data_IF_308608365325
#
_entry.id   IF_308608365325
#
_cell.length_a   1.000
_cell.length_b   1.000
_cell.length_c   1.000
_cell.angle_alpha   90.00
_cell.angle_beta   90.00
_cell.angle_gamma   90.00
#
_symmetry.space_group_name_H-M   'P 1'
#
loop_
_entity.id
_entity.type
_entity.pdbx_description
1 polymer ?
#
# COMPACT_ATOMS: atom_id res chain seq x y z
N UNK A 1 17.28 -29.33 1.92
CA UNK A 1 18.17 -28.38 2.17
C UNK A 1 19.16 -28.19 0.70
N UNK A 2 19.58 -27.45 -0.37
CA UNK A 2 20.58 -26.97 -0.43
C UNK A 2 20.83 -25.52 -0.14
N UNK A 3 22.20 -25.59 -0.23
CA UNK A 3 23.37 -24.47 0.18
C UNK A 3 23.10 -22.86 -0.65
N UNK A 4 23.07 -22.15 -0.26
CA UNK A 4 23.33 -20.68 -0.33
C UNK A 4 24.69 -20.39 -0.99
N UNK A 5 24.98 -20.57 -1.51
CA UNK A 5 26.32 -19.38 -2.05
C UNK A 5 26.40 -17.97 -1.71
N UNK A 6 27.58 -17.28 -1.70
CA UNK A 6 27.86 -15.87 -1.55
C UNK A 6 27.79 -15.57 -2.47
N UNK A 7 26.62 -14.10 -2.62
CA UNK A 7 26.81 -13.05 -3.56
C UNK A 7 27.61 -12.03 -2.48
N UNK A 8 28.17 -11.54 -3.10
CA UNK A 8 29.48 -10.08 -2.39
C UNK A 8 28.33 -8.82 -2.43
N UNK A 9 28.18 -8.17 -1.00
CA UNK A 9 27.59 -7.06 -1.00
C UNK A 9 28.62 -5.94 -1.19
N UNK A 10 28.40 -5.26 -2.22
CA UNK A 10 28.78 -3.96 -2.59
C UNK A 10 28.38 -2.40 -1.77
N UNK A 11 29.19 -2.10 -1.17
CA UNK A 11 29.10 -0.81 -0.39
C UNK A 11 28.64 -0.24 -0.83
N UNK A 12 27.48 1.11 -1.49
CA UNK A 12 27.30 1.79 -1.71
C UNK A 12 27.35 3.68 -0.83
N UNK A 13 28.02 4.65 -1.18
CA UNK A 13 27.94 5.22 -0.12
C UNK A 13 26.32 6.26 -0.54
N UNK A 14 25.95 7.00 0.07
CA UNK A 14 24.85 7.71 0.35
C UNK A 14 25.07 8.82 -0.99
N UNK A 15 24.44 8.57 -2.16
CA UNK A 15 23.91 9.50 -3.23
C UNK A 15 22.90 10.36 -3.16
N UNK A 16 23.03 11.51 -2.97
CA UNK A 16 22.07 12.34 -3.36
C UNK A 16 21.06 12.04 -4.65
N UNK A 17 19.82 12.64 -4.12
CA UNK A 17 19.06 11.87 -5.21
C UNK A 17 19.12 12.87 -6.41
N UNK A 18 19.48 11.13 -7.24
CA UNK A 18 19.72 11.45 -8.62
C UNK A 18 18.92 10.24 -9.36
N UNK A 19 17.90 10.92 -10.51
CA UNK A 19 16.75 10.52 -11.39
C UNK A 19 18.13 9.51 -12.12
N UNK A 20 18.88 8.44 -11.84
CA UNK A 20 19.06 7.60 -12.62
C UNK A 20 18.00 7.19 -13.78
N UNK A 21 18.21 7.90 -14.76
CA UNK A 21 17.76 7.62 -16.57
C UNK A 21 18.57 6.56 -16.74
N UNK A 22 18.32 5.86 -16.48
CA UNK A 22 18.55 3.69 -17.10
C UNK A 22 18.60 4.46 -18.87
N UNK A 23 19.33 4.67 -19.37
CA UNK A 23 19.11 4.28 -20.73
C UNK A 23 18.59 3.49 -21.73
N UNK A 24 17.68 3.88 -22.55
CA UNK A 24 16.29 2.84 -22.66
C UNK A 24 17.17 2.01 -23.65
N UNK A 25 17.08 0.93 -23.36
CA UNK A 25 17.14 -0.64 -24.40
C UNK A 25 15.76 -1.01 -24.30
N UNK A 26 15.06 -0.48 -25.59
CA UNK A 26 13.72 -0.92 -25.41
C UNK A 26 13.19 -2.13 -24.54
N UNK A 27 12.42 -2.43 -23.87
CA UNK A 27 11.77 -3.40 -22.84
C UNK A 27 11.97 -3.57 -21.60
N UNK A 28 13.40 -2.56 -20.98
CA UNK A 28 13.62 -2.93 -19.76
C UNK A 28 12.17 -1.61 -18.95
N UNK A 29 11.67 -2.49 -18.01
CA UNK A 29 11.13 -1.63 -17.29
C UNK A 29 11.57 -0.33 -16.47
N UNK A 30 11.26 1.04 -16.37
CA UNK A 30 11.46 1.83 -15.90
C UNK A 30 11.42 1.88 -14.27
N UNK A 31 12.64 1.67 -13.83
CA UNK A 31 12.74 1.98 -12.62
C UNK A 31 13.20 3.54 -11.90
N UNK A 32 12.12 3.51 -10.92
CA UNK A 32 11.88 4.53 -10.37
C UNK A 32 13.28 4.60 -8.81
N UNK A 33 13.95 5.67 -8.38
CA UNK A 33 14.94 5.44 -7.17
C UNK A 33 14.17 6.86 -6.32
N UNK A 34 14.20 6.49 -5.45
CA UNK A 34 13.40 7.77 -4.31
C UNK A 34 13.62 7.16 -2.98
N UNK A 35 14.58 7.94 -2.52
CA UNK A 35 14.75 7.98 -0.60
C UNK A 35 15.32 6.91 -0.22
N UNK A 36 16.18 5.98 -1.10
CA UNK A 36 16.71 4.70 -0.74
C UNK A 36 15.98 3.79 -1.54
N UNK A 37 14.73 3.87 -2.10
CA UNK A 37 13.85 2.61 -2.65
C UNK A 37 13.44 2.77 -3.96
N UNK A 38 14.15 1.37 -4.83
CA UNK A 38 13.74 1.64 -5.97
C UNK A 38 12.24 0.67 -6.64
N UNK A 39 11.59 1.32 -7.42
CA UNK A 39 9.93 0.84 -7.66
C UNK A 39 10.36 0.66 -9.45
N UNK A 40 10.38 -0.91 -9.78
CA UNK A 40 9.82 -1.35 -10.76
C UNK A 40 8.93 -1.74 -11.27
N UNK A 41 8.56 -1.28 -12.27
CA UNK A 41 7.25 -1.27 -13.18
C UNK A 41 6.97 -3.19 -13.17
N UNK A 42 7.02 -4.59 -12.91
CA UNK A 42 6.57 -5.63 -13.57
C UNK A 42 5.62 -5.90 -14.10
N UNK A 43 5.63 -7.07 -14.33
CA UNK A 43 4.27 -7.76 -15.32
C UNK A 43 4.14 -8.17 -14.52
N UNK A 44 2.30 -8.52 -13.40
CA UNK A 44 2.44 -9.03 -12.50
C UNK A 44 2.20 -10.60 -12.42
N UNK A 45 2.80 -10.86 -11.31
CA UNK A 45 3.13 -12.17 -10.82
C UNK A 45 1.63 -12.97 -11.25
N UNK A 46 2.09 -14.24 -11.83
CA UNK A 46 0.68 -15.56 -11.67
C UNK A 46 -0.18 -15.51 -10.74
N UNK A 47 0.59 -15.76 -9.33
CA UNK A 47 -0.32 -15.75 -7.95
C UNK A 47 -0.76 -14.45 -7.45
N UNK A 48 -0.66 -13.41 -7.91
CA UNK A 48 -1.00 -11.96 -7.83
C UNK A 48 -2.06 -11.23 -8.47
N UNK A 49 -2.13 -12.10 -9.55
CA UNK A 49 -3.14 -11.36 -10.72
C UNK A 49 -4.42 -11.83 -10.38
N UNK A 50 -5.13 -12.66 -9.72
CA UNK A 50 -6.48 -12.49 -8.59
C UNK A 50 -6.60 -11.34 -7.86
N UNK A 51 -4.96 -10.74 -6.62
CA UNK A 51 -5.22 -9.70 -6.34
C UNK A 51 -5.42 -8.11 -6.94
N UNK A 52 -4.77 -8.36 -8.17
CA UNK A 52 -4.83 -7.45 -9.14
C UNK A 52 -6.23 -6.79 -9.50
N UNK A 53 -6.86 -8.24 -9.96
CA UNK A 53 -8.01 -7.76 -10.73
C UNK A 53 -8.96 -7.72 -9.52
N UNK A 54 -8.68 -8.23 -8.10
CA UNK A 54 -9.75 -8.33 -7.06
C UNK A 54 -9.89 -6.72 -6.96
N UNK A 55 -8.86 -5.68 -6.88
CA UNK A 55 -8.80 -4.04 -6.82
C UNK A 55 -9.69 -3.78 -7.08
N UNK A 56 -9.52 -3.60 -8.19
CA UNK A 56 -10.33 -3.31 -9.71
C UNK A 56 -11.58 -3.56 -9.55
N UNK A 57 -11.92 -4.90 -9.84
CA UNK A 57 -13.04 -5.69 -9.55
C UNK A 57 -14.03 -5.19 -8.11
N UNK A 58 -13.39 -5.83 -7.50
CA UNK A 58 -14.26 -4.98 -6.17
C UNK A 58 -14.31 -3.33 -6.19
N UNK A 59 -13.41 -2.74 -6.07
CA UNK A 59 -14.20 -1.32 -6.20
C UNK A 59 -15.10 -1.41 -7.51
N UNK A 60 -15.17 -1.40 -8.78
CA UNK A 60 -16.20 -1.26 -9.19
C UNK A 60 -17.74 -1.91 -9.12
N UNK A 61 -17.22 -3.28 -8.39
CA UNK A 61 -18.83 -3.71 -8.06
C UNK A 61 -19.79 -3.74 -7.13
N UNK A 62 -18.63 -2.91 -6.24
CA UNK A 62 -19.31 -2.17 -4.99
C UNK A 62 -19.38 -1.01 -4.87
N UNK A 63 -19.27 0.05 -6.40
CA UNK A 63 -19.56 1.40 -7.00
C UNK A 63 -20.94 1.51 -6.03
N UNK A 64 -22.01 0.53 -6.87
CA UNK A 64 -23.71 0.47 -6.88
C UNK A 64 -24.17 0.70 -5.36
N UNK A 65 -23.20 -0.48 -4.53
CA UNK A 65 -23.71 -0.36 -3.19
C UNK A 65 -22.92 0.70 -2.35
N UNK A 66 -22.07 1.40 -2.77
CA UNK A 66 -21.59 2.45 -1.81
C UNK A 66 -22.60 3.68 -2.33
N UNK A 67 -22.70 3.80 -3.40
CA UNK A 67 -23.70 4.84 -3.76
C UNK A 67 -25.03 5.10 -3.48
N UNK A 68 -25.77 4.08 -3.28
CA UNK A 68 -26.72 3.66 -3.08
C UNK A 68 -27.41 3.01 -1.58
N UNK A 69 -26.56 2.40 -1.03
CA UNK A 69 -26.61 1.82 0.05
C UNK A 69 -27.26 2.89 1.46
N UNK A 70 -27.72 1.96 2.11
CA UNK A 70 -28.80 2.77 3.07
C UNK A 70 -28.15 2.39 4.77
N UNK A 71 -27.65 0.67 4.45
CA UNK A 71 -26.33 0.61 5.66
C UNK A 71 -25.95 1.88 6.11
N UNK A 72 -26.23 2.15 7.84
CA UNK A 72 -25.84 2.93 8.17
C UNK A 72 -24.19 3.47 8.40
N UNK A 73 -23.15 2.08 8.65
CA UNK A 73 -21.64 2.55 8.28
C UNK A 73 -21.31 3.14 7.13
N UNK A 74 -22.33 3.11 5.64
CA UNK A 74 -21.77 3.27 4.58
C UNK A 74 -22.60 4.34 4.19
N UNK A 75 -23.89 4.82 4.83
CA UNK A 75 -24.26 6.36 4.53
C UNK A 75 -23.40 7.21 5.02
N UNK A 76 -23.04 6.97 6.37
CA UNK A 76 -22.12 8.30 7.11
C UNK A 76 -20.91 8.35 6.25
N UNK A 77 -20.45 7.12 5.62
CA UNK A 77 -19.04 7.27 5.50
C UNK A 77 -19.12 8.13 3.89
N UNK A 78 -20.34 7.99 3.26
CA UNK A 78 -20.30 8.98 1.87
C UNK A 78 -20.94 10.12 2.26
N UNK A 79 -21.70 10.49 2.97
CA UNK A 79 -22.44 11.57 3.63
C UNK A 79 -21.15 12.57 4.20
N UNK A 80 -19.83 11.97 4.85
CA UNK A 80 -19.01 12.40 5.50
C UNK A 80 -17.57 13.13 4.32
N UNK A 81 -17.40 12.14 3.12
CA UNK A 81 -16.99 12.49 1.99
C UNK A 81 -17.76 13.57 0.83
N UNK A 82 -18.72 13.74 0.97
CA UNK A 82 -19.63 14.59 0.04
C UNK A 82 -19.61 16.03 0.74
N UNK A 83 -19.52 16.39 2.31
CA UNK A 83 -18.98 17.29 2.80
C UNK A 83 -18.14 17.65 2.82
N UNK A 84 -16.83 16.34 2.97
CA UNK A 84 -15.32 16.54 2.39
C UNK A 84 -15.02 17.53 1.33
N UNK A 85 -15.75 16.69 0.18
CA UNK A 85 -15.41 16.90 -1.35
C UNK A 85 -16.17 18.57 -1.62
N UNK A 86 -17.06 19.11 -0.52
CA UNK A 86 -17.38 20.93 -0.63
C UNK A 86 -16.80 22.23 0.22
N UNK A 87 -15.81 21.15 1.18
CA UNK A 87 -15.41 22.25 2.47
C UNK A 87 -14.04 22.61 1.56
N UNK A 88 -13.60 22.88 0.08
CA UNK A 88 -12.33 23.52 -0.49
C UNK A 88 -11.24 23.27 0.25
N UNK A 89 -11.39 21.69 1.21
CA UNK A 89 -9.88 21.80 1.94
C UNK A 89 -8.49 21.15 0.99
N UNK A 90 -7.53 21.21 1.14
CA UNK A 90 -6.12 20.56 0.64
C UNK A 90 -6.36 19.17 0.41
N UNK A 91 -5.62 18.89 -0.98
CA UNK A 91 -5.43 17.32 -1.14
C UNK A 91 -5.13 16.67 -0.06
N UNK A 92 -3.83 17.19 1.01
CA UNK A 92 -3.45 16.70 2.03
C UNK A 92 -3.68 16.86 2.95
N UNK A 93 -4.85 17.21 3.63
CA UNK A 93 -6.28 17.57 4.22
C UNK A 93 -7.49 16.54 3.94
N UNK A 94 -7.45 16.60 3.02
CA UNK A 94 -8.56 15.26 2.37
C UNK A 94 -8.07 13.76 2.87
N UNK A 95 -6.73 13.94 2.70
CA UNK A 95 -6.13 12.16 2.84
C UNK A 95 -6.03 12.42 4.23
N UNK A 96 -5.51 13.43 4.74
CA UNK A 96 -5.86 13.20 6.36
C UNK A 96 -7.04 12.65 7.18
N UNK A 97 -8.05 13.26 6.38
CA UNK A 97 -9.27 13.09 6.75
C UNK A 97 -10.30 12.10 6.53
N UNK A 98 -9.79 10.98 5.65
CA UNK A 98 -10.09 10.07 5.11
C UNK A 98 -9.64 8.97 5.89
N UNK A 99 -8.39 9.09 6.46
CA UNK A 99 -7.18 7.99 6.78
C UNK A 99 -7.64 7.94 8.19
N UNK A 100 -8.12 9.03 9.06
CA UNK A 100 -8.49 9.04 10.40
C UNK A 100 -10.32 8.74 10.48
N UNK A 101 -11.19 9.19 9.53
CA UNK A 101 -12.11 8.40 9.34
C UNK A 101 -12.56 7.18 9.32
N UNK A 102 -11.69 6.55 8.29
CA UNK A 102 -11.77 5.26 8.29
C UNK A 102 -10.81 4.44 9.54
N UNK A 103 -9.77 5.07 10.08
CA UNK A 103 -9.58 4.46 11.33
C UNK A 103 -10.55 4.39 12.43
N UNK A 104 -11.04 5.50 12.40
CA UNK A 104 -11.93 5.51 13.57
C UNK A 104 -12.91 5.19 13.59
N UNK A 105 -13.88 4.30 12.33
CA UNK A 105 -15.00 4.03 12.48
C UNK A 105 -15.47 2.79 11.54
N UNK A 106 -14.15 2.32 10.80
CA UNK A 106 -13.82 0.98 10.25
C UNK A 106 -13.32 -0.44 11.16
N UNK A 107 -14.12 -1.08 11.88
CA UNK A 107 -13.51 -2.80 12.71
C UNK A 107 -12.52 -2.84 11.60
N UNK A 108 -11.43 -3.53 12.54
CA UNK A 108 -10.37 -4.01 12.38
C UNK A 108 -10.62 -5.56 12.78
N UNK A 109 -10.76 -6.73 11.63
CA UNK A 109 -10.82 -7.97 12.00
C UNK A 109 -9.67 -9.14 11.02
N UNK A 110 -9.71 -10.11 11.60
CA UNK A 110 -8.47 -10.75 10.81
C UNK A 110 -9.88 -11.59 9.60
N UNK A 111 -8.90 -11.94 8.84
CA UNK A 111 -9.01 -12.53 7.73
C UNK A 111 -9.53 -14.34 8.32
N UNK A 112 -10.64 -14.50 7.47
CA UNK A 112 -10.59 -15.95 7.73
C UNK A 112 -9.49 -16.83 7.16
N UNK A 113 -9.40 -18.46 6.88
CA UNK A 113 -8.47 -19.22 6.23
C UNK A 113 -8.27 -18.97 4.90
N UNK A 114 -8.33 -17.67 4.24
CA UNK A 114 -8.53 -17.60 2.43
C UNK A 114 -8.04 -15.96 1.83
N UNK A 115 -7.69 -15.37 2.72
CA UNK A 115 -7.09 -13.99 2.61
C UNK A 115 -7.90 -13.19 1.66
N UNK A 116 -8.86 -13.73 1.66
CA UNK A 116 -10.50 -12.81 0.58
C UNK A 116 -10.44 -11.63 0.66
N UNK A 117 -9.78 -10.73 -0.19
CA UNK A 117 -10.19 -9.46 0.52
C UNK A 117 -11.81 -9.12 -0.09
N UNK A 118 -12.44 -8.76 1.52
CA UNK A 118 -13.56 -7.65 1.39
C UNK A 118 -13.69 -6.08 0.13
N UNK A 119 -14.64 -6.36 0.15
CA UNK A 119 -15.66 -5.02 -0.79
C UNK A 119 -15.24 -4.36 0.34
N UNK A 120 -15.05 -2.61 -0.49
CA UNK A 120 -15.40 -1.20 0.68
C UNK A 120 -16.94 -1.45 1.39
N UNK A 121 -17.98 -2.11 0.96
CA UNK A 121 -19.49 -1.87 1.34
C UNK A 121 -19.56 -2.79 2.43
N UNK A 122 -18.90 -4.07 2.23
CA UNK A 122 -18.78 -5.30 3.09
C UNK A 122 -18.08 -4.59 4.63
N UNK A 123 -17.04 -4.35 4.07
CA UNK A 123 -15.69 -3.81 5.22
C UNK A 123 -16.16 -3.04 6.04
N UNK A 124 -17.17 -1.80 5.25
CA UNK A 124 -17.56 -0.92 6.38
C UNK A 124 -18.48 -1.30 7.06
N UNK A 125 -19.26 -2.58 7.32
CA UNK A 125 -20.50 -2.90 7.94
C UNK A 125 -19.29 -4.00 8.70
N UNK A 126 -18.70 -4.95 8.51
CA UNK A 126 -18.76 -6.51 9.01
C UNK A 126 -17.10 -6.06 9.66
N UNK A 127 -16.04 -4.79 9.52
CA UNK A 127 -14.76 -4.67 9.76
C UNK A 127 -14.24 -5.66 8.55
N UNK A 128 -12.84 -5.78 8.41
CA UNK A 128 -12.01 -6.39 7.53
C UNK A 128 -10.52 -5.86 8.59
N UNK A 129 -9.77 -6.91 7.81
CA UNK A 129 -8.44 -6.52 7.85
C UNK A 129 -7.63 -5.64 7.20
N UNK A 130 -6.46 -5.78 6.70
CA UNK A 130 -5.59 -4.64 6.49
C UNK A 130 -5.61 -4.01 4.83
N UNK A 131 -5.71 -4.70 3.92
CA UNK A 131 -5.96 -4.64 2.53
C UNK A 131 -7.65 -3.99 2.56
N UNK A 132 -8.58 -4.42 3.07
CA UNK A 132 -9.41 -4.06 3.18
C UNK A 132 -9.92 -2.58 3.77
N UNK A 133 -9.66 -2.40 4.96
CA UNK A 133 -9.57 -1.28 5.75
C UNK A 133 -9.03 -0.24 4.36
N UNK A 134 -7.85 -0.05 4.08
CA UNK A 134 -7.30 0.05 2.91
C UNK A 134 -8.15 0.40 1.48
N UNK A 135 -8.83 -0.76 1.12
CA UNK A 135 -9.94 -0.62 -0.40
C UNK A 135 -11.07 0.60 0.24
N UNK A 136 -11.53 0.64 1.22
CA UNK A 136 -12.15 1.44 1.88
C UNK A 136 -11.97 3.10 1.94
N UNK A 137 -10.27 3.30 1.95
CA UNK A 137 -9.18 4.46 2.05
C UNK A 137 -9.63 4.68 0.46
N UNK A 138 -9.58 3.44 -0.19
CA UNK A 138 -8.79 3.75 -2.05
C UNK A 138 -10.57 4.36 -2.28
N UNK A 139 -11.44 3.58 -2.10
CA UNK A 139 -13.07 4.04 -2.66
C UNK A 139 -13.16 5.44 -2.17
N UNK A 140 -12.64 5.84 -1.25
CA UNK A 140 -12.77 7.23 -0.85
C UNK A 140 -12.14 8.40 -1.23
N UNK A 141 -10.68 8.12 -1.66
CA UNK A 141 -10.12 8.94 -2.54
C UNK A 141 -10.52 8.53 -3.80
N UNK A 142 -10.82 8.06 -4.51
CA UNK A 142 -11.29 8.07 -5.95
C UNK A 142 -12.89 8.57 -5.73
N UNK A 143 -13.93 8.84 -4.88
CA UNK A 143 -14.67 9.51 -4.68
C UNK A 143 -14.59 11.41 -4.43
N UNK A 144 -13.33 11.37 -3.94
CA UNK A 144 -12.83 12.79 -3.62
C UNK A 144 -12.04 13.17 -5.39
N UNK A 145 -12.32 12.14 -5.74
CA UNK A 145 -12.00 12.71 -7.88
C UNK A 145 -10.07 12.45 -7.32
N UNK A 146 -9.49 11.66 -7.02
CA UNK A 146 -7.97 11.34 -6.84
C UNK A 146 -8.25 10.46 -8.00
N UNK A 147 -6.55 10.57 -8.88
CA UNK A 147 -7.02 9.34 -9.94
C UNK A 147 -6.37 8.43 -9.47
N UNK A 148 -7.21 7.52 -10.14
CA UNK A 148 -6.77 5.63 -9.95
C UNK A 148 -5.44 5.36 -9.85
N UNK A 149 -5.01 5.76 -11.26
CA UNK A 149 -2.94 5.89 -11.22
C UNK A 149 -2.00 6.35 -10.21
N UNK A 150 -2.55 7.33 -9.16
CA UNK A 150 -1.80 7.51 -8.39
C UNK A 150 -2.30 7.03 -6.81
N UNK A 151 -3.17 6.05 -6.64
CA UNK A 151 -3.85 5.56 -5.76
C UNK A 151 -3.17 4.11 -5.32
N UNK A 152 -1.99 3.87 -4.74
CA UNK A 152 -1.31 2.45 -4.39
C UNK A 152 -1.64 1.75 -3.53
N UNK A 153 -1.77 0.27 -3.36
CA UNK A 153 -2.49 -0.92 -2.15
C UNK A 153 -0.21 -1.12 -2.08
N UNK A 154 -0.20 -1.03 -1.15
CA UNK A 154 1.49 -1.20 -1.01
C UNK A 154 1.59 -2.71 0.11
N UNK A 155 1.81 -3.67 -0.13
CA UNK A 155 1.80 -4.50 0.87
C UNK A 155 3.27 -4.68 1.27
N UNK A 156 3.44 -5.45 2.51
CA UNK A 156 4.50 -5.37 2.92
C UNK A 156 4.67 -5.90 4.10
N UNK A 157 5.99 -5.80 5.33
CA UNK A 157 6.26 -6.20 6.72
C UNK A 157 5.77 -5.13 7.65
N UNK A 158 4.77 -5.22 8.44
CA UNK A 158 5.31 -3.70 9.55
C UNK A 158 5.80 -4.60 10.50
N UNK A 159 6.76 -4.11 11.06
CA UNK A 159 7.87 -3.74 12.72
C UNK A 159 7.08 -3.45 13.66
N UNK A 160 5.99 -2.63 13.72
CA UNK A 160 5.04 -2.10 14.64
C UNK A 160 4.78 -3.39 15.75
N UNK A 161 5.13 -4.66 15.08
CA UNK A 161 4.45 -6.11 15.70
C UNK A 161 5.13 -6.96 16.42
N UNK A 162 4.97 -7.40 16.88
CA UNK A 162 6.41 -8.77 17.80
C UNK A 162 5.94 -10.09 17.40
N UNK A 163 5.59 -11.01 16.67
CA UNK A 163 6.87 -10.91 15.65
C UNK A 163 6.38 -9.83 14.08
N UNK A 164 6.90 -9.35 13.51
CA UNK A 164 6.49 -8.54 12.05
C UNK A 164 5.45 -9.19 11.77
N UNK A 165 4.33 -8.74 11.30
CA UNK A 165 3.30 -9.22 10.52
C UNK A 165 3.33 -8.75 8.85
N UNK A 166 2.51 -9.23 8.24
CA UNK A 166 2.25 -9.04 6.53
C UNK A 166 1.16 -7.97 7.03
N UNK A 167 1.45 -6.61 6.25
CA UNK A 167 0.09 -5.43 6.37
C UNK A 167 0.46 -5.09 4.87
N UNK A 168 -0.71 -4.62 5.11
CA UNK A 168 -1.62 -3.72 3.63
C UNK A 168 -1.83 -1.96 4.28
N UNK A 169 -1.49 -0.97 3.07
CA UNK A 169 -1.80 0.13 3.26
C UNK A 169 -1.98 0.69 1.97
N UNK A 170 -2.45 1.88 1.86
CA UNK A 170 -2.73 2.40 0.85
C UNK A 170 -1.52 3.82 1.06
N UNK A 171 -0.90 4.03 -0.19
CA UNK A 171 -0.10 5.35 -0.80
C UNK A 171 -0.98 5.81 -2.04
N UNK A 172 -0.74 7.55 -1.38
CA UNK A 172 -1.41 8.10 -2.33
C UNK A 172 0.11 9.36 -3.06
N UNK A 173 0.13 9.13 -4.81
CA UNK A 173 1.15 9.85 -5.15
C UNK A 173 0.76 11.39 -5.21
N UNK A 174 1.11 12.31 -4.84
CA UNK A 174 1.18 13.84 -5.18
C UNK A 174 1.33 13.93 -6.35
N UNK A 175 0.84 15.29 -7.03
CA UNK A 175 1.62 15.83 -8.11
C UNK A 175 3.31 16.33 -8.18
N UNK A 176 3.61 16.65 -6.59
CA UNK A 176 4.94 16.16 -6.90
C UNK A 176 6.06 15.30 -6.84
N UNK A 177 5.30 13.95 -7.05
CA UNK A 177 5.83 12.85 -7.32
C UNK A 177 6.17 12.21 -5.29
N UNK A 178 5.84 13.00 -4.52
CA UNK A 178 5.72 12.69 -3.70
C UNK A 178 4.36 11.38 -2.84
N UNK A 179 4.97 10.36 -2.08
CA UNK A 179 3.90 9.55 -2.03
C UNK A 179 3.74 9.65 -0.39
N UNK A 180 2.73 9.53 -0.27
CA UNK A 180 1.97 9.75 1.24
C UNK A 180 1.32 8.58 1.80
N UNK A 181 1.52 8.04 2.82
CA UNK A 181 0.87 6.94 3.44
C UNK A 181 0.13 6.97 4.24
N UNK A 182 -1.72 6.26 4.05
CA UNK A 182 -2.61 6.36 4.84
C UNK A 182 -2.37 4.67 5.54
N UNK A 183 -1.92 4.65 6.86
CA UNK A 183 -1.88 3.29 7.22
C UNK A 183 -2.96 3.37 8.30
N UNK A 184 -3.86 1.56 8.42
CA UNK A 184 -4.29 1.41 9.11
C UNK A 184 -3.75 1.07 10.65
N UNK A 185 -2.46 1.64 10.95
CA UNK A 185 -2.04 1.54 12.73
C UNK A 185 -1.66 2.39 12.77
N UNK A 186 -1.60 3.85 12.06
CA UNK A 186 -1.06 5.24 12.46
C UNK A 186 -1.77 6.26 11.53
N UNK A 187 -2.61 7.03 12.59
CA UNK A 187 -2.96 8.50 11.84
C UNK A 187 -2.39 9.23 11.09
N UNK A 188 -1.16 9.47 11.62
CA UNK A 188 -0.12 10.21 11.01
C UNK A 188 0.23 9.91 9.53
N UNK A 189 0.27 11.44 8.25
CA UNK A 189 0.12 10.90 7.37
C UNK A 189 1.72 10.87 6.48
N UNK A 190 2.03 10.59 6.76
CA UNK A 190 4.02 10.62 6.35
C UNK A 190 4.63 10.05 4.78
N UNK A 191 5.89 10.19 4.47
CA UNK A 191 6.01 10.00 3.24
C UNK A 191 6.95 8.40 3.58
N UNK A 192 6.25 7.85 2.11
CA UNK A 192 6.14 6.73 2.08
C UNK A 192 7.84 6.15 2.61
N UNK A 193 9.02 7.00 1.76
CA UNK A 193 10.65 6.57 1.92
C UNK A 193 10.62 7.24 3.23
N UNK A 194 9.90 7.85 4.28
CA UNK A 194 10.76 7.83 5.62
C UNK A 194 10.02 7.16 6.35
N UNK A 195 9.53 6.12 6.39
CA UNK A 195 9.14 5.02 7.22
C UNK A 195 9.84 4.35 7.84
N UNK A 196 10.05 4.18 8.73
CA UNK A 196 10.82 3.08 9.48
C UNK A 196 10.87 1.89 10.29
N UNK A 197 9.00 1.85 10.39
CA UNK A 197 8.62 0.41 11.08
C UNK A 197 7.81 0.19 10.02
N UNK A 198 8.33 0.26 8.30
CA UNK A 198 7.00 -0.36 7.13
C UNK A 198 8.22 -0.56 6.31
N UNK A 199 8.48 -2.28 5.96
CA UNK A 199 9.02 -2.99 4.94
C UNK A 199 7.82 -3.26 3.90
N UNK A 200 8.07 -2.10 2.74
CA UNK A 200 7.52 -2.34 0.93
C UNK A 200 8.06 -3.92 0.65
N UNK A 201 7.06 -4.51 0.03
CA UNK A 201 7.51 -5.74 -0.83
C UNK A 201 6.93 -5.47 -2.26
N UNK A 202 5.83 -5.16 -2.16
CA UNK A 202 5.41 -4.42 -3.91
C UNK A 202 4.34 -3.33 -3.61
N UNK A 203 3.92 -3.20 -4.84
CA UNK A 203 2.85 -2.02 -4.52
C UNK A 203 1.89 -2.49 -5.72
N UNK A 204 0.90 -2.05 -6.12
CA UNK A 204 -0.19 -2.37 -7.03
C UNK A 204 -1.55 -1.06 -6.80
N UNK A 205 -1.99 -0.86 -8.26
CA UNK A 205 -3.18 -0.05 -8.35
C UNK A 205 -4.05 -0.82 -9.70
N UNK A 206 -4.87 0.22 -10.66
CA UNK A 206 -5.61 -0.39 -11.55
C UNK A 206 -4.94 -0.78 -12.38
N UNK A 207 -3.86 -0.22 -13.17
CA UNK A 207 -2.92 -0.48 -14.52
C UNK A 207 -1.66 -1.10 -14.01
N UNK A 208 -1.60 -1.34 -12.81
CA UNK A 208 -0.01 -2.51 -13.13
C UNK A 208 0.39 -2.81 -11.38
N UNK A 209 1.43 -3.72 -11.36
CA UNK A 209 2.34 -4.01 -10.19
C UNK A 209 3.69 -3.47 -10.36
N UNK A 210 4.34 -3.32 -9.45
CA UNK A 210 5.59 -2.41 -9.21
C UNK A 210 5.97 -3.52 -7.37
N UNK A 211 7.26 -3.94 -8.42
CA UNK A 211 8.24 -4.00 -7.02
C UNK A 211 8.80 -3.55 -6.26
N UNK A 212 8.88 -3.34 -5.09
CA UNK A 212 9.79 -2.32 -4.34
C UNK A 212 11.05 -2.95 -3.84
N UNK A 213 12.10 -2.62 -4.16
CA UNK A 213 13.75 -3.11 -3.71
C UNK A 213 14.28 -1.69 -2.90
N UNK A 214 15.55 -1.94 -1.99
CA UNK A 214 16.40 -1.27 -1.84
C UNK A 214 17.42 -1.17 -2.56
N UNK A 215 17.70 0.24 -2.38
CA UNK A 215 19.09 0.53 -3.24
C UNK A 215 20.23 -0.20 -2.80
N UNK A 216 20.32 -0.24 -1.37
CA UNK A 216 21.83 -1.75 -1.25
C UNK A 216 20.96 -2.85 -1.23
N UNK A 217 19.90 -3.47 -1.67
CA UNK A 217 19.06 -4.81 -2.16
C UNK A 217 18.36 -5.22 -3.19
N UNK A 218 18.52 -5.09 -3.92
CA UNK A 218 18.27 -5.55 -5.25
C UNK A 218 18.08 -6.85 -6.12
N UNK A 219 16.56 -7.03 -6.74
CA UNK A 219 16.77 -8.73 -7.06
C UNK A 219 15.03 -9.00 -6.23
N UNK A 220 14.55 -8.70 -5.85
CA UNK A 220 13.45 -8.85 -4.79
C UNK A 220 13.28 -9.62 -3.10
N UNK A 221 12.70 -9.88 -2.39
CA UNK A 221 12.97 -10.54 -1.32
C UNK A 221 13.80 -9.49 -0.35
N UNK A 222 14.25 -8.57 -0.36
CA UNK A 222 14.25 -7.33 0.75
C UNK A 222 13.46 -7.59 1.99
N UNK A 223 12.30 -7.27 1.96
CA UNK A 223 11.34 -7.33 2.39
C UNK A 223 11.43 -8.77 3.61
N UNK A 224 11.32 -10.29 2.94
CA UNK A 224 11.63 -11.44 3.56
C UNK A 224 13.27 -11.07 4.41
N UNK A 225 13.86 -10.59 3.60
CA UNK A 225 15.46 -10.42 4.96
C UNK A 225 15.24 -9.51 5.86
N UNK A 226 14.72 -8.75 5.38
CA UNK A 226 13.97 -7.34 6.53
C UNK A 226 13.05 -9.01 7.86
N UNK A 227 12.01 -9.24 7.38
CA UNK A 227 11.67 -9.79 8.00
C UNK A 227 12.25 -11.04 8.75
N UNK A 228 13.00 -11.63 8.58
CA UNK A 228 13.96 -12.80 9.09
C UNK A 228 14.98 -12.02 10.41
N UNK A 229 15.44 -10.66 9.99
CA UNK A 229 16.44 -10.30 10.62
C UNK A 229 15.42 -9.56 11.75
N UNK A 230 14.24 -9.39 11.65
CA UNK A 230 14.04 -8.93 12.66
C UNK A 230 12.83 -9.96 13.69
N UNK A 231 12.52 -11.11 12.89
CA UNK A 231 12.38 -12.55 13.92
C UNK A 231 13.55 -12.41 14.84
N UNK A 232 14.73 -12.52 14.16
CA UNK A 232 15.82 -13.07 15.02
C UNK A 232 16.81 -12.34 16.12
N UNK A 233 16.27 -10.98 15.52
CA UNK A 233 16.04 -9.87 17.09
C UNK A 233 15.59 -10.09 17.84
N UNK A 234 14.27 -10.72 17.96
CA UNK A 234 13.55 -10.56 18.87
C UNK A 234 13.39 -12.20 19.09
N UNK A 235 14.57 -13.02 19.71
CA UNK A 235 14.54 -14.02 19.81
C UNK A 235 13.88 -15.34 19.25
N UNK A 236 12.86 -15.23 17.90
CA UNK A 236 12.54 -16.32 17.48
C UNK A 236 13.66 -17.42 16.55
N UNK A 237 13.41 -18.66 16.58
CA UNK A 237 14.42 -19.54 16.15
C UNK A 237 13.93 -19.24 14.50
N UNK A 238 14.83 -18.89 13.85
CA UNK A 238 14.61 -18.83 12.41
C UNK A 238 14.75 -20.13 11.44
#
# INVERSE_FOLDING_TARGET
MPELRDVPRRRFHKLAAATLLAAAAPGLARATIQGGWITIKIPTPPEDVAKLKSVKAQADATEPLMETGTAAPVRKYREFLDRLATQGKSQIDQIKAVNNYVNDHVARKPDGQNDVWAAPYQTLMEGGDCEDVALVKYWGMRRLKFDPDNLFLVMGMTLLRRPPEGHALLAVRMPSGVFLVMYNLVHAIENATSLSYFEPAFALNETGFWRIDRVDHVGGDYWRAAYLRAVKRQGGKG
#
